data_IF_466424550487
#
_entry.id   IF_466424550487
#
_cell.length_a   1.000
_cell.length_b   1.000
_cell.length_c   1.000
_cell.angle_alpha   90.00
_cell.angle_beta   90.00
_cell.angle_gamma   90.00
#
_symmetry.space_group_name_H-M   'P 1'
#
loop_
_entity.id
_entity.type
_entity.pdbx_description
1 polymer ?
#
# COMPACT_ATOMS: atom_id res chain seq x y z
N UNK A 1 -6.34 10.46 4.76
CA UNK A 1 -5.93 11.68 5.73
C UNK A 1 -6.57 12.68 4.95
N UNK A 2 -7.38 13.28 5.71
CA UNK A 2 -8.28 15.12 5.32
C UNK A 2 -6.90 16.09 4.57
N UNK A 3 -6.91 16.46 3.56
CA UNK A 3 -6.31 17.06 2.51
C UNK A 3 -6.26 18.63 3.67
N UNK A 4 -5.28 19.31 3.81
CA UNK A 4 -5.60 20.46 4.30
C UNK A 4 -6.02 21.53 3.39
N UNK A 5 -7.01 22.44 4.16
CA UNK A 5 -8.43 22.92 3.47
C UNK A 5 -7.77 23.92 2.17
N UNK A 6 -6.25 24.83 2.28
CA UNK A 6 -5.89 25.52 0.88
C UNK A 6 -5.66 24.71 0.09
N UNK A 7 -4.70 23.15 0.59
CA UNK A 7 -4.29 22.48 -0.86
C UNK A 7 -5.80 21.45 -1.26
N UNK A 8 -6.65 21.32 -0.63
CA UNK A 8 -8.43 20.29 -1.11
C UNK A 8 -8.54 21.56 -2.06
N UNK A 9 -8.51 23.05 -1.92
CA UNK A 9 -9.08 24.35 -2.83
C UNK A 9 -8.26 24.53 -3.99
N UNK A 10 -6.74 24.31 -3.57
CA UNK A 10 -5.68 24.19 -5.44
C UNK A 10 -6.69 22.90 -5.66
N UNK A 11 -6.16 21.93 -5.69
CA UNK A 11 -6.73 20.51 -5.87
C UNK A 11 -7.89 21.03 -7.20
N UNK A 12 -8.98 21.21 -6.23
CA UNK A 12 -10.60 21.27 -6.60
C UNK A 12 -10.49 22.44 -7.48
N UNK A 13 -10.05 23.58 -7.57
CA UNK A 13 -9.30 24.58 -8.83
C UNK A 13 -8.87 24.07 -9.70
N UNK A 14 -7.75 23.51 -9.82
CA UNK A 14 -7.26 23.45 -10.42
C UNK A 14 -7.52 22.17 -11.93
N UNK A 15 -7.74 21.08 -11.19
CA UNK A 15 -9.12 19.46 -11.59
C UNK A 15 -10.10 20.10 -12.15
N UNK A 16 -10.80 20.98 -11.99
CA UNK A 16 -12.05 21.41 -12.71
C UNK A 16 -11.89 22.07 -14.04
N UNK A 17 -10.52 22.67 -14.50
CA UNK A 17 -9.99 23.00 -15.59
C UNK A 17 -9.25 21.56 -16.24
N UNK A 18 -8.26 20.86 -15.65
CA UNK A 18 -7.93 20.20 -16.00
C UNK A 18 -8.50 18.61 -16.20
N UNK A 19 -9.66 18.60 -15.55
CA UNK A 19 -10.26 17.01 -16.21
C UNK A 19 -11.01 17.08 -17.35
N UNK A 20 -12.06 18.09 -17.87
CA UNK A 20 -11.95 18.37 -19.58
C UNK A 20 -11.21 17.70 -20.15
N UNK A 21 -9.61 18.42 -19.91
CA UNK A 21 -8.56 18.44 -20.71
C UNK A 21 -7.87 17.08 -21.12
N UNK A 22 -8.51 16.12 -19.87
CA UNK A 22 -7.15 15.00 -19.97
C UNK A 22 -8.91 14.04 -20.58
N UNK A 23 -10.08 14.46 -20.33
CA UNK A 23 -11.13 13.75 -21.17
C UNK A 23 -11.03 13.91 -22.68
N UNK A 24 -10.55 14.91 -23.08
CA UNK A 24 -10.54 15.25 -24.66
C UNK A 24 -9.13 14.55 -24.66
N UNK A 25 -8.39 14.62 -24.38
CA UNK A 25 -6.72 14.18 -24.83
C UNK A 25 -7.26 12.15 -24.54
N UNK A 26 -7.47 11.78 -23.92
CA UNK A 26 -8.22 10.50 -24.04
C UNK A 26 -8.75 10.68 -25.47
N UNK A 27 -9.89 11.20 -25.56
CA UNK A 27 -10.58 10.99 -26.81
C UNK A 27 -9.92 10.90 -27.92
N UNK A 28 -8.83 11.50 -28.06
CA UNK A 28 -7.46 12.21 -29.44
C UNK A 28 -6.43 10.94 -29.13
N UNK A 29 -6.70 10.36 -27.85
CA UNK A 29 -5.74 8.51 -28.15
C UNK A 29 -4.40 9.58 -28.06
N UNK A 30 -3.91 10.20 -27.47
CA UNK A 30 -2.36 10.97 -27.51
C UNK A 30 -1.30 10.28 -27.24
N UNK A 31 -0.31 10.38 -27.49
CA UNK A 31 1.02 9.79 -27.34
C UNK A 31 1.21 9.49 -25.86
N UNK A 32 2.77 9.22 -25.44
CA UNK A 32 3.26 8.89 -24.13
C UNK A 32 3.91 10.13 -24.00
N UNK A 33 4.60 10.81 -24.66
CA UNK A 33 5.26 12.00 -24.96
C UNK A 33 4.43 13.00 -24.79
N UNK A 34 3.09 13.00 -25.34
CA UNK A 34 2.02 14.17 -25.10
C UNK A 34 1.43 14.14 -23.51
N UNK A 35 1.21 12.49 -23.48
CA UNK A 35 0.69 12.48 -22.09
C UNK A 35 1.91 12.64 -20.86
N UNK A 36 2.88 12.53 -20.81
CA UNK A 36 4.27 12.62 -20.05
C UNK A 36 4.10 14.47 -20.28
N UNK A 37 3.59 15.33 -21.18
CA UNK A 37 3.45 16.81 -21.09
C UNK A 37 2.23 17.28 -19.84
N UNK A 38 1.01 16.30 -20.61
CA UNK A 38 -0.14 16.33 -19.48
C UNK A 38 -0.13 16.32 -18.18
N UNK A 39 0.74 15.15 -17.86
CA UNK A 39 0.96 14.92 -16.57
C UNK A 39 1.97 16.07 -15.94
N UNK A 40 3.30 16.60 -16.55
CA UNK A 40 3.53 17.60 -15.64
C UNK A 40 2.80 18.96 -15.29
N UNK A 41 1.96 19.02 -16.73
CA UNK A 41 0.73 20.02 -16.49
C UNK A 41 -0.29 20.09 -14.62
N UNK A 42 -0.31 18.77 -14.58
CA UNK A 42 -1.32 18.29 -13.33
C UNK A 42 -0.51 17.90 -12.45
N UNK A 43 0.13 18.13 -12.28
CA UNK A 43 1.62 17.46 -11.14
C UNK A 43 1.81 19.78 -10.67
N UNK A 44 2.13 20.07 -11.55
CA UNK A 44 2.25 21.57 -11.25
C UNK A 44 1.09 22.40 -10.65
N UNK A 45 0.11 22.36 -11.83
CA UNK A 45 -1.32 23.20 -11.05
C UNK A 45 -2.06 22.77 -10.23
N UNK A 46 -1.96 20.98 -9.91
CA UNK A 46 -2.89 20.47 -9.12
C UNK A 46 -2.16 20.07 -8.10
N UNK A 47 -0.95 19.64 -8.00
CA UNK A 47 -0.53 18.55 -6.91
C UNK A 47 0.89 19.55 -6.26
N UNK A 48 0.82 20.66 -6.89
CA UNK A 48 1.82 21.86 -6.12
C UNK A 48 3.28 21.33 -6.17
N UNK A 49 3.84 20.86 -7.31
CA UNK A 49 5.04 20.54 -7.75
C UNK A 49 5.88 21.84 -8.88
N UNK A 50 6.91 22.19 -8.51
CA UNK A 50 7.32 23.17 -9.39
C UNK A 50 7.87 22.04 -10.59
N UNK A 51 7.22 22.80 -12.15
CA UNK A 51 7.67 22.01 -12.81
C UNK A 51 9.23 22.28 -13.44
N UNK A 52 10.14 22.79 -13.07
CA UNK A 52 11.20 23.63 -13.18
C UNK A 52 12.51 23.03 -12.60
N UNK A 53 11.82 22.93 -11.23
CA UNK A 53 12.96 22.51 -10.35
C UNK A 53 12.59 20.94 -9.21
N UNK A 54 11.42 20.96 -9.39
CA UNK A 54 10.73 19.64 -8.65
C UNK A 54 10.76 17.97 -9.91
N UNK A 55 10.61 18.50 -11.09
CA UNK A 55 10.35 17.80 -12.03
C UNK A 55 11.42 17.31 -13.33
N UNK A 56 12.20 16.11 -13.61
CA UNK A 56 13.39 16.12 -14.62
C UNK A 56 12.73 15.14 -15.42
N UNK A 57 12.65 15.34 -16.92
CA UNK A 57 11.93 14.70 -17.86
C UNK A 57 13.18 13.46 -18.25
N UNK A 58 12.91 12.29 -18.77
CA UNK A 58 14.33 11.65 -19.62
C UNK A 58 15.21 11.56 -18.58
N UNK A 59 14.81 11.17 -17.30
CA UNK A 59 16.50 10.91 -16.50
C UNK A 59 16.90 9.74 -16.64
N UNK A 60 18.38 9.81 -16.84
CA UNK A 60 18.84 8.79 -17.11
C UNK A 60 19.46 7.54 -15.56
N UNK A 61 18.90 6.98 -15.92
CA UNK A 61 19.24 5.64 -14.70
C UNK A 61 20.51 4.57 -15.35
N UNK A 62 21.36 4.54 -15.16
CA UNK A 62 22.73 2.91 -15.58
C UNK A 62 22.21 2.75 -17.12
N UNK A 63 22.00 3.80 -17.93
CA UNK A 63 21.55 3.42 -19.48
C UNK A 63 20.17 3.27 -19.84
N UNK A 64 19.21 3.45 -18.94
CA UNK A 64 18.08 3.69 -18.99
C UNK A 64 17.30 4.87 -19.05
N UNK A 65 16.22 5.18 -19.17
CA UNK A 65 15.06 6.67 -18.62
C UNK A 65 14.19 6.24 -18.16
N UNK A 66 13.67 6.64 -17.24
CA UNK A 66 12.37 7.08 -16.42
C UNK A 66 11.92 8.15 -17.30
N UNK A 67 10.17 7.92 -16.96
CA UNK A 67 9.92 9.01 -18.06
C UNK A 67 9.83 10.36 -17.02
N UNK A 68 9.42 10.76 -15.48
CA UNK A 68 9.73 11.47 -14.89
C UNK A 68 10.52 11.14 -13.32
N UNK A 69 11.25 12.13 -12.66
CA UNK A 69 11.87 12.05 -11.87
C UNK A 69 11.68 12.93 -10.76
N UNK A 70 11.20 12.94 -9.69
CA UNK A 70 10.74 13.65 -9.00
C UNK A 70 11.77 14.38 -7.65
N UNK A 71 12.78 15.46 -7.39
CA UNK A 71 13.46 15.81 -6.26
C UNK A 71 12.55 16.67 -5.60
N UNK A 72 12.80 16.98 -4.37
CA UNK A 72 12.61 17.86 -3.77
C UNK A 72 13.74 19.14 -3.25
N UNK A 73 13.52 20.19 -3.06
CA UNK A 73 14.51 20.98 -2.37
C UNK A 73 15.61 20.72 -2.64
N UNK A 74 16.32 20.97 -4.24
CA UNK A 74 17.55 21.17 -4.70
C UNK A 74 18.58 19.93 -4.00
N UNK A 75 17.65 18.61 -3.53
CA UNK A 75 18.39 17.64 -3.19
C UNK A 75 19.28 17.05 -4.39
N UNK A 76 20.10 16.59 -4.08
CA UNK A 76 20.48 15.73 -5.83
C UNK A 76 19.44 14.81 -5.86
N UNK A 77 19.09 13.94 -4.87
CA UNK A 77 18.87 12.70 -4.89
C UNK A 77 17.35 12.71 -5.70
N UNK A 78 17.09 11.24 -5.96
CA UNK A 78 15.89 10.98 -6.58
C UNK A 78 14.70 10.83 -5.57
N UNK A 79 13.62 11.56 -5.25
CA UNK A 79 12.23 10.70 -4.37
C UNK A 79 11.10 9.97 -4.45
N UNK A 80 10.81 10.40 -6.28
CA UNK A 80 9.81 9.81 -6.91
C UNK A 80 10.16 9.53 -8.25
N UNK A 81 10.23 8.35 -8.79
CA UNK A 81 10.09 8.15 -9.83
C UNK A 81 8.17 7.79 -10.76
N UNK A 82 8.43 8.86 -11.24
CA UNK A 82 7.00 8.11 -12.46
C UNK A 82 7.04 7.95 -13.99
N UNK A 83 6.58 6.60 -13.45
CA UNK A 83 6.26 5.94 -15.08
C UNK A 83 5.42 6.19 -15.76
N UNK A 84 4.75 6.87 -17.03
CA UNK A 84 4.22 6.95 -17.90
C UNK A 84 3.50 5.93 -18.91
N UNK A 85 2.35 5.88 -19.41
CA UNK A 85 1.97 4.92 -20.06
C UNK A 85 0.96 5.96 -21.17
N UNK A 86 0.71 6.00 -22.56
CA UNK A 86 0.03 6.98 -23.52
C UNK A 86 -1.52 6.64 -23.04
N UNK A 87 -2.21 7.86 -23.07
CA UNK A 87 -3.11 7.52 -21.95
C UNK A 87 -4.40 6.74 -22.35
N UNK A 88 -4.61 6.00 -23.42
CA UNK A 88 -5.56 5.01 -23.96
C UNK A 88 -5.15 3.36 -23.82
N UNK A 89 -3.86 3.60 -22.95
CA UNK A 89 -3.33 2.15 -21.99
C UNK A 89 -3.94 2.42 -20.98
N UNK A 90 -4.55 0.85 -21.39
CA UNK A 90 -4.95 0.19 -19.64
C UNK A 90 -3.53 -0.21 -19.07
N UNK A 91 -3.44 0.69 -17.57
CA UNK A 91 -2.26 0.19 -16.70
C UNK A 91 -2.48 -1.42 -16.47
N UNK A 92 -1.82 -2.19 -16.32
CA UNK A 92 -1.41 -3.51 -15.65
C UNK A 92 0.08 -3.72 -14.77
N UNK A 93 0.33 -4.87 -14.00
CA UNK A 93 1.18 -4.89 -13.16
C UNK A 93 2.77 -5.52 -14.12
N UNK A 94 2.62 -5.14 -15.56
CA UNK A 94 4.40 -5.34 -16.33
C UNK A 94 4.62 -3.73 -16.53
N UNK A 95 3.73 -2.84 -16.58
CA UNK A 95 4.31 -1.59 -16.37
C UNK A 95 4.92 -1.17 -15.23
N UNK A 96 4.34 -1.41 -13.98
CA UNK A 96 5.31 -0.90 -13.18
C UNK A 96 6.59 -1.94 -12.57
N UNK A 97 7.03 -2.59 -13.18
CA UNK A 97 8.38 -3.63 -13.20
C UNK A 97 9.38 -2.92 -13.53
N UNK A 98 9.23 -2.03 -14.82
CA UNK A 98 10.37 -1.36 -15.31
C UNK A 98 10.51 -0.55 -14.09
N UNK A 99 9.86 0.46 -13.49
CA UNK A 99 9.83 1.39 -12.91
C UNK A 99 10.53 1.24 -11.25
N UNK A 100 10.12 -0.17 -10.78
CA UNK A 100 10.47 -0.74 -9.64
C UNK A 100 11.71 -1.21 -9.96
N UNK A 101 12.35 -1.66 -10.93
CA UNK A 101 13.68 -1.94 -11.27
C UNK A 101 14.35 -0.96 -11.17
N UNK A 102 13.86 0.73 -12.07
CA UNK A 102 14.81 1.69 -11.57
C UNK A 102 15.06 2.05 -10.47
N UNK A 103 13.52 2.42 -9.54
CA UNK A 103 13.79 2.65 -8.27
C UNK A 103 14.38 2.09 -7.57
N UNK A 104 14.52 0.62 -7.24
CA UNK A 104 15.45 -0.48 -6.80
C UNK A 104 16.85 -0.01 -7.49
N UNK A 105 17.56 0.36 -8.21
CA UNK A 105 18.74 0.80 -8.41
C UNK A 105 19.43 1.94 -8.56
N UNK A 106 18.54 3.05 -7.88
CA UNK A 106 18.46 4.67 -7.37
C UNK A 106 18.44 4.65 -5.96
N UNK A 107 17.67 3.11 -5.16
CA UNK A 107 17.24 3.27 -3.97
C UNK A 107 16.23 4.09 -3.97
N UNK A 108 15.29 4.71 -4.69
CA UNK A 108 14.18 5.35 -4.42
C UNK A 108 12.98 4.54 -4.13
N UNK A 109 12.36 5.45 -3.40
CA UNK A 109 11.20 4.14 -2.51
C UNK A 109 9.19 3.83 -2.87
N UNK A 110 9.78 5.38 -3.51
CA UNK A 110 8.19 5.65 -4.25
C UNK A 110 8.35 5.73 -5.46
N UNK A 111 7.52 5.04 -6.61
CA UNK A 111 6.82 4.67 -7.69
C UNK A 111 6.08 5.40 -8.00
N UNK A 112 5.45 6.36 -8.89
CA UNK A 112 3.87 6.51 -9.11
C UNK A 112 3.91 6.01 -10.98
N UNK A 113 3.10 5.30 -11.37
CA UNK A 113 2.36 4.52 -12.53
C UNK A 113 0.95 5.56 -12.85
N UNK A 114 1.32 5.84 -14.21
CA UNK A 114 -0.15 6.63 -14.64
C UNK A 114 0.07 7.06 -16.38
N UNK A 115 -1.17 7.30 -16.15
CA UNK A 115 -1.32 7.46 -17.87
C UNK A 115 -2.57 8.58 -18.09
N UNK A 116 -2.16 9.74 -16.73
CA UNK A 116 -2.69 10.88 -16.57
C UNK A 116 -4.56 10.03 -16.17
N UNK A 117 -5.15 9.82 -16.82
CA UNK A 117 -6.56 9.00 -16.13
C UNK A 117 -6.28 8.21 -14.87
N UNK A 118 -5.51 7.05 -14.95
CA UNK A 118 -5.54 6.31 -13.57
C UNK A 118 -4.38 6.62 -12.80
N UNK A 119 -4.20 6.93 -11.93
CA UNK A 119 -3.10 7.35 -11.04
C UNK A 119 -2.85 6.12 -9.78
N UNK A 120 -1.46 5.27 -9.99
CA UNK A 120 -1.28 4.05 -8.60
C UNK A 120 0.00 4.88 -8.44
N UNK A 121 0.12 4.50 -7.28
CA UNK A 121 1.08 5.09 -5.85
C UNK A 121 2.04 3.44 -5.54
N UNK A 122 2.98 3.47 -5.35
CA UNK A 122 3.38 2.11 -5.12
C UNK A 122 4.67 2.48 -3.75
N UNK A 123 5.01 1.56 -2.92
CA UNK A 123 6.22 2.00 -2.57
C UNK A 123 6.81 0.72 -2.51
N UNK A 124 8.10 0.74 -3.27
CA UNK A 124 9.23 -0.39 -3.38
C UNK A 124 9.69 -0.97 -2.04
N UNK A 125 9.85 -2.25 -2.07
CA UNK A 125 10.50 -3.03 -0.74
C UNK A 125 11.80 -3.62 -1.47
N UNK A 126 12.85 -3.23 -0.72
CA UNK A 126 14.23 -3.74 -1.18
C UNK A 126 14.24 -5.19 -0.14
N UNK A 127 13.50 -5.96 -0.46
CA UNK A 127 13.60 -7.82 -0.03
C UNK A 127 14.52 -8.08 -1.70
N UNK A 128 14.90 -9.81 -1.20
CA UNK A 128 15.17 -10.09 -2.34
C UNK A 128 14.33 -11.61 -2.42
N UNK A 129 13.72 -11.39 -3.43
CA UNK A 129 13.27 -10.72 -4.45
C UNK A 129 12.81 -8.99 -4.53
N UNK A 130 13.34 -8.22 -5.41
CA UNK A 130 12.45 -6.57 -4.75
C UNK A 130 10.79 -6.98 -5.70
N UNK A 131 10.05 -6.34 -4.55
CA UNK A 131 8.35 -6.19 -4.28
C UNK A 131 8.45 -4.89 -4.19
N UNK A 132 6.88 -4.71 -4.78
CA UNK A 132 6.08 -3.42 -4.05
C UNK A 132 5.11 -3.67 -4.27
N UNK A 133 3.94 -2.52 -3.12
CA UNK A 133 3.44 -2.67 -2.70
C UNK A 133 2.29 -1.27 -3.01
N UNK A 134 1.03 -1.79 -3.78
CA UNK A 134 0.21 -0.48 -3.68
C UNK A 134 -0.47 0.09 -2.74
N UNK A 135 -0.07 1.48 -2.85
CA UNK A 135 -0.41 2.04 -1.72
C UNK A 135 -1.41 2.97 -1.78
N UNK A 136 -1.86 3.77 -2.85
CA UNK A 136 -3.00 4.42 -3.48
C UNK A 136 -3.18 4.01 -4.62
N UNK A 137 -4.61 4.52 -5.03
CA UNK A 137 -5.00 4.74 -6.37
C UNK A 137 -6.21 4.91 -6.91
N UNK A 138 -6.19 6.07 -8.23
CA UNK A 138 -7.51 6.68 -8.48
C UNK A 138 -7.45 6.65 -10.15
N UNK A 139 -8.95 6.96 -10.58
CA UNK A 139 -9.18 7.23 -11.59
C UNK A 139 -9.64 9.01 -11.93
N UNK A 140 -8.94 9.99 -12.21
CA UNK A 140 -9.31 11.30 -12.42
C UNK A 140 -10.60 11.58 -12.92
N UNK A 141 -11.03 10.59 -14.06
CA UNK A 141 -12.54 11.10 -14.85
C UNK A 141 -13.71 10.85 -14.15
N UNK A 142 -13.28 9.43 -13.25
CA UNK A 142 -14.54 8.81 -12.10
C UNK A 142 -14.51 10.27 -10.68
N UNK A 143 -13.52 10.73 -10.49
CA UNK A 143 -13.95 11.91 -9.30
C UNK A 143 -15.07 13.04 -9.88
N UNK A 144 -15.51 13.69 -9.15
CA UNK A 144 -16.36 14.60 -8.99
C UNK A 144 -15.39 15.96 -8.46
N UNK A 145 -14.94 16.66 -8.94
CA UNK A 145 -14.46 18.17 -8.39
C UNK A 145 -15.10 19.02 -7.86
N UNK A 146 -16.59 18.84 -7.66
CA UNK A 146 -16.96 19.73 -6.92
C UNK A 146 -17.31 19.17 -5.72
N UNK A 147 -16.90 18.23 -5.63
CA UNK A 147 -17.19 17.44 -3.74
C UNK A 147 -15.90 17.73 -3.27
N UNK A 148 -15.27 17.83 -2.18
CA UNK A 148 -14.34 17.71 -1.37
C UNK A 148 -13.92 16.57 -1.41
N UNK A 149 -14.51 15.40 -1.38
CA UNK A 149 -13.72 14.03 -1.00
C UNK A 149 -12.52 13.60 -2.53
N UNK A 150 -12.75 14.49 -3.31
CA UNK A 150 -11.89 14.07 -4.71
C UNK A 150 -10.97 14.94 -4.65
N UNK A 151 -10.37 15.96 -3.23
CA UNK A 151 -9.08 16.35 -3.29
C UNK A 151 -8.35 15.07 -2.68
N UNK A 152 -9.30 14.96 -1.61
CA UNK A 152 -8.35 13.72 -0.89
C UNK A 152 -8.11 12.59 -1.59
N UNK A 153 -8.47 12.13 -2.66
CA UNK A 153 -8.14 11.20 -3.38
C UNK A 153 -6.91 11.53 -4.09
N UNK A 154 -6.72 13.10 -4.89
CA UNK A 154 -5.35 13.44 -5.20
C UNK A 154 -4.21 13.57 -4.05
N UNK A 155 -4.82 14.08 -2.91
CA UNK A 155 -3.45 14.48 -1.81
C UNK A 155 -2.96 13.80 -1.63
N UNK A 156 -2.78 12.28 -1.39
CA UNK A 156 -1.43 11.33 -1.39
C UNK A 156 -0.66 11.31 -1.89
N UNK A 157 -0.59 11.85 -3.44
CA UNK A 157 0.59 11.89 -4.68
C UNK A 157 0.99 13.56 -4.73
N UNK A 158 0.62 14.23 -3.95
CA UNK A 158 0.59 16.06 -3.52
C UNK A 158 2.43 15.97 -3.14
N UNK A 159 2.83 16.97 -3.28
CA UNK A 159 4.17 17.58 -3.19
C UNK A 159 3.59 17.77 -1.80
N UNK A 160 3.13 18.17 -1.12
CA UNK A 160 3.03 18.39 0.28
C UNK A 160 2.49 17.31 0.90
N UNK A 161 1.91 16.46 0.90
CA UNK A 161 1.85 15.18 1.03
C UNK A 161 2.69 14.32 1.41
N UNK A 162 3.47 14.12 0.68
CA UNK A 162 5.18 13.42 0.71
C UNK A 162 6.46 14.61 1.54
N UNK A 163 6.00 15.71 1.61
CA UNK A 163 6.64 16.13 2.91
C UNK A 163 6.51 15.99 4.17
N UNK A 164 4.97 15.52 4.26
CA UNK A 164 4.54 15.50 5.65
C UNK A 164 4.56 14.09 5.51
N UNK A 165 4.76 12.99 5.04
CA UNK A 165 5.26 11.30 5.37
C UNK A 165 3.51 10.90 5.16
N UNK A 166 2.81 11.14 4.55
CA UNK A 166 1.34 11.09 4.00
C UNK A 166 1.23 9.61 3.86
N UNK A 167 1.88 8.92 2.59
CA UNK A 167 1.76 7.71 1.93
C UNK A 167 2.37 6.92 3.14
N UNK A 168 3.53 7.21 3.54
CA UNK A 168 3.90 5.71 4.83
C UNK A 168 3.08 5.74 5.77
N UNK A 169 2.35 6.69 6.33
CA UNK A 169 1.32 6.91 7.70
C UNK A 169 0.26 6.17 6.74
N UNK A 170 -0.28 6.18 5.10
CA UNK A 170 -1.33 5.52 4.79
C UNK A 170 -0.92 3.86 4.23
N UNK A 171 0.35 3.63 4.13
CA UNK A 171 0.59 2.32 4.42
C UNK A 171 1.02 1.79 5.70
N UNK A 172 1.37 2.06 6.72
CA UNK A 172 1.25 1.86 8.05
C UNK A 172 -0.38 1.64 8.27
N UNK A 173 -1.08 2.23 7.94
CA UNK A 173 -2.29 2.55 8.44
C UNK A 173 -3.09 0.46 7.53
N UNK A 174 -2.68 0.87 6.24
CA UNK A 174 -3.16 -0.28 5.28
C UNK A 174 -1.94 -1.84 6.14
N UNK A 175 -1.27 -1.80 6.59
CA UNK A 175 -0.83 -3.02 7.49
C UNK A 175 -1.16 -3.05 8.23
N UNK A 176 -1.53 -2.21 9.67
CA UNK A 176 -2.68 -1.98 10.60
C UNK A 176 -3.78 -2.93 10.26
N UNK A 177 -4.26 -2.43 9.26
CA UNK A 177 -6.07 -3.27 9.17
C UNK A 177 -5.98 -4.19 8.27
N UNK A 178 -4.81 -4.96 8.22
CA UNK A 178 -4.91 -6.11 7.35
C UNK A 178 -5.54 -6.94 7.76
N UNK A 179 -6.40 -7.91 7.60
CA UNK A 179 -6.33 -9.46 7.53
C UNK A 179 -4.74 -10.41 8.49
N UNK A 180 -3.82 -10.15 7.91
CA UNK A 180 -2.66 -10.65 8.76
C UNK A 180 -2.40 -9.60 10.35
N UNK A 181 -2.72 -8.68 10.55
CA UNK A 181 -2.85 -7.88 11.81
C UNK A 181 -4.13 -8.09 12.66
N UNK A 182 -5.12 -8.53 11.88
CA UNK A 182 -6.80 -8.53 12.95
C UNK A 182 -6.19 -10.17 13.38
N UNK A 183 -5.71 -11.28 12.76
CA UNK A 183 -5.74 -12.40 12.57
C UNK A 183 -4.43 -12.68 13.44
N UNK A 184 -3.51 -11.60 13.77
CA UNK A 184 -2.17 -11.98 14.68
C UNK A 184 -2.65 -10.89 16.13
N UNK A 185 -3.74 -10.59 16.24
CA UNK A 185 -4.44 -9.87 17.62
C UNK A 185 -5.24 -11.01 17.94
N UNK A 186 -6.36 -11.37 17.05
CA UNK A 186 -6.98 -11.96 17.92
C UNK A 186 -6.29 -13.66 18.46
N UNK A 187 -5.20 -14.00 17.83
CA UNK A 187 -4.55 -14.96 18.21
C UNK A 187 -3.39 -14.99 19.34
N UNK A 188 -2.98 -13.35 19.61
CA UNK A 188 -1.50 -13.26 20.32
C UNK A 188 -1.96 -12.21 21.27
N UNK A 189 -2.88 -11.65 21.10
CA UNK A 189 -3.41 -10.46 21.99
C UNK A 189 -4.26 -11.09 23.53
N UNK A 190 -3.44 -10.84 24.52
CA UNK A 190 -3.81 -11.42 26.15
C UNK A 190 -5.62 -10.93 25.79
N UNK A 191 -5.51 -8.92 25.79
CA UNK A 191 -6.90 -8.97 26.21
C UNK A 191 -7.71 -8.39 25.27
N UNK A 192 -7.30 -9.20 24.15
CA UNK A 192 -8.30 -9.90 23.14
C UNK A 192 -9.63 -11.13 23.06
N UNK A 193 -8.03 -12.29 23.52
CA UNK A 193 -8.88 -13.41 23.72
C UNK A 193 -9.34 -13.68 25.00
N UNK A 194 -8.94 -12.52 26.61
CA UNK A 194 -9.69 -12.64 27.49
C UNK A 194 -11.04 -11.98 27.21
N UNK A 195 -11.04 -10.74 26.29
CA UNK A 195 -12.46 -10.11 26.30
C UNK A 195 -13.64 -10.98 25.55
N UNK A 196 -12.66 -11.77 24.53
CA UNK A 196 -13.67 -12.90 24.03
C UNK A 196 -14.41 -13.89 24.68
N UNK A 197 -13.46 -14.44 26.06
CA UNK A 197 -13.97 -15.68 26.92
C UNK A 197 -14.61 -14.89 28.21
N UNK A 198 -14.23 -13.32 28.39
CA UNK A 198 -15.65 -13.04 28.64
C UNK A 198 -17.05 -13.15 28.86
N UNK A 199 -17.49 -12.67 27.22
CA UNK A 199 -17.93 -12.65 26.87
C UNK A 199 -18.72 -13.83 26.15
N UNK A 200 -18.12 -14.91 25.79
CA UNK A 200 -18.76 -16.26 26.12
C UNK A 200 -19.49 -16.86 26.95
N UNK A 201 -18.70 -16.42 28.47
CA UNK A 201 -19.08 -16.60 29.93
C UNK A 201 -20.34 -15.59 29.94
N UNK A 202 -20.64 -14.59 29.84
CA UNK A 202 -21.57 -13.99 29.89
C UNK A 202 -23.05 -14.42 28.86
N UNK A 203 -22.49 -14.99 28.16
CA UNK A 203 -23.43 -14.87 26.45
C UNK A 203 -24.44 -16.11 26.58
N UNK A 204 -23.14 -17.51 27.06
CA UNK A 204 -23.53 -18.84 26.85
C UNK A 204 -23.05 -19.76 28.07
N UNK A 205 -22.55 -18.94 29.39
CA UNK A 205 -22.42 -19.75 30.56
C UNK A 205 -21.84 -20.46 30.44
N UNK A 206 -20.60 -20.41 29.69
CA UNK A 206 -19.47 -21.59 29.42
C UNK A 206 -17.92 -20.62 29.79
N UNK A 207 -17.54 -21.80 30.42
CA UNK A 207 -15.58 -20.81 30.59
C UNK A 207 -14.94 -21.47 29.54
N UNK A 208 -14.26 -21.27 28.57
CA UNK A 208 -13.59 -21.69 27.49
C UNK A 208 -12.09 -21.20 28.34
N UNK A 209 -11.18 -22.40 28.24
CA UNK A 209 -10.05 -21.78 28.25
C UNK A 209 -9.08 -21.17 26.97
N UNK A 210 -7.77 -20.15 27.59
CA UNK A 210 -7.31 -19.50 26.63
C UNK A 210 -7.25 -20.70 25.32
N UNK A 211 -6.20 -21.55 25.34
CA UNK A 211 -5.39 -22.55 24.54
C UNK A 211 -6.90 -23.17 23.62
N UNK A 212 -7.70 -23.56 24.17
CA UNK A 212 -8.81 -23.83 23.26
C UNK A 212 -9.24 -22.84 22.52
N UNK A 213 -9.63 -21.68 22.81
CA UNK A 213 -10.20 -20.27 21.93
C UNK A 213 -9.07 -20.16 21.11
N UNK A 214 -8.06 -20.31 21.39
CA UNK A 214 -6.75 -19.69 20.10
C UNK A 214 -6.70 -21.09 19.20
N UNK A 215 -7.12 -22.29 19.80
CA UNK A 215 -6.86 -23.45 18.63
C UNK A 215 -8.63 -23.35 17.70
N UNK A 216 -9.56 -23.02 17.96
CA UNK A 216 -10.72 -22.68 17.50
C UNK A 216 -10.54 -22.11 16.17
N UNK A 217 -9.94 -20.33 17.23
CA UNK A 217 -9.81 -19.33 16.21
C UNK A 217 -8.78 -19.26 14.87
N UNK A 218 -7.56 -20.53 15.37
CA UNK A 218 -6.72 -20.76 14.46
C UNK A 218 -7.01 -21.56 13.16
N UNK A 219 -8.05 -22.58 13.78
CA UNK A 219 -8.42 -23.97 12.53
C UNK A 219 -9.73 -23.49 11.96
N UNK A 220 -10.42 -22.98 12.72
CA UNK A 220 -12.41 -22.78 12.49
C UNK A 220 -12.18 -21.45 11.78
N UNK A 221 -11.99 -21.02 12.45
CA UNK A 221 -12.36 -18.74 12.02
C UNK A 221 -11.50 -18.57 11.67
N UNK A 222 -10.45 -18.22 11.18
CA UNK A 222 -9.33 -17.49 10.35
C UNK A 222 -9.33 -18.12 9.35
N UNK A 223 -9.08 -18.06 8.05
CA UNK A 223 -8.44 -18.28 6.83
C UNK A 223 -7.34 -18.38 7.04
N UNK A 224 -6.54 -19.63 6.49
CA UNK A 224 -5.13 -20.57 6.68
C UNK A 224 -4.39 -19.44 5.66
N UNK A 225 -4.79 -18.80 4.87
CA UNK A 225 -3.83 -17.71 3.95
C UNK A 225 -3.62 -16.08 4.83
N UNK A 226 -4.62 -16.06 6.00
CA UNK A 226 -3.90 -14.86 6.71
C UNK A 226 -2.78 -15.18 7.94
N UNK A 227 -3.34 -16.60 8.12
CA UNK A 227 -1.80 -17.12 8.89
C UNK A 227 -0.23 -17.06 8.32
N UNK A 228 -0.40 -17.86 7.03
CA UNK A 228 0.84 -18.11 6.52
C UNK A 228 1.39 -16.92 5.61
N UNK A 229 3.23 -16.95 5.43
CA UNK A 229 3.97 -15.82 4.45
C UNK A 229 4.25 -14.83 5.54
N UNK A 230 4.81 -14.11 5.03
CA UNK A 230 5.88 -13.25 5.57
C UNK A 230 5.18 -11.92 6.34
N UNK A 231 4.05 -11.55 5.86
CA UNK A 231 2.90 -10.38 6.18
C UNK A 231 2.83 -10.71 7.83
N UNK A 232 1.87 -12.32 7.84
CA UNK A 232 1.39 -13.06 8.68
C UNK A 232 2.33 -12.98 9.90
N UNK A 233 3.57 -13.37 9.59
CA UNK A 233 4.84 -13.55 10.84
C UNK A 233 5.31 -12.29 11.22
N UNK A 234 5.32 -10.80 10.68
CA UNK A 234 5.48 -9.86 10.91
C UNK A 234 4.40 -9.38 11.78
N UNK A 235 3.45 -9.13 11.07
CA UNK A 235 1.91 -9.15 12.03
C UNK A 235 1.91 -9.76 13.68
N UNK A 236 2.31 -11.34 13.76
CA UNK A 236 2.55 -11.75 14.61
C UNK A 236 3.78 -11.29 15.72
N UNK A 237 4.82 -10.81 15.30
CA UNK A 237 6.25 -10.20 16.00
C UNK A 237 5.58 -9.13 16.35
N UNK A 238 5.19 -8.32 15.54
CA UNK A 238 5.02 -6.92 16.08
C UNK A 238 3.67 -7.29 17.40
N UNK A 239 2.63 -7.90 17.53
CA UNK A 239 1.81 -8.19 18.67
C UNK A 239 2.49 -8.49 19.50
N UNK A 240 3.33 -9.70 19.92
CA UNK A 240 3.77 -10.38 20.47
C UNK A 240 4.94 -9.30 21.57
N UNK A 241 5.82 -8.63 20.52
CA UNK A 241 6.95 -7.42 21.15
C UNK A 241 5.83 -6.37 22.10
N UNK A 242 4.46 -5.81 21.53
CA UNK A 242 4.06 -4.79 22.14
C UNK A 242 2.84 -5.14 23.42
N UNK A 243 2.71 -6.70 23.24
CA UNK A 243 1.49 -7.07 24.18
C UNK A 243 2.46 -7.93 25.20
N UNK A 244 4.09 -7.68 25.50
CA UNK A 244 5.26 -8.33 26.80
C UNK A 244 5.13 -9.50 26.12
N UNK A 245 3.72 -10.17 25.70
CA UNK A 245 4.37 -11.71 25.54
C UNK A 245 5.82 -12.33 24.91
N UNK A 246 6.03 -12.96 26.42
CA UNK A 246 7.26 -13.94 25.91
C UNK A 246 7.02 -15.19 24.87
N UNK A 247 7.33 -15.36 23.65
CA UNK A 247 7.58 -16.36 23.07
C UNK A 247 6.51 -17.30 23.44
N UNK A 248 5.51 -18.33 23.29
CA UNK A 248 5.57 -19.75 24.21
C UNK A 248 6.04 -20.18 22.91
N UNK A 249 7.20 -21.22 23.36
CA UNK A 249 7.58 -22.43 22.19
C UNK A 249 6.46 -23.67 21.84
N UNK A 250 6.06 -23.57 20.50
CA UNK A 250 4.92 -24.93 20.88
C UNK A 250 5.94 -25.89 20.63
N UNK A 251 6.06 -26.27 21.81
CA UNK A 251 6.65 -28.00 21.65
C UNK A 251 5.20 -28.61 20.67
N UNK A 252 5.83 -29.20 19.72
CA UNK A 252 4.79 -30.38 19.09
C UNK A 252 4.92 -31.53 19.91
N UNK A 253 3.74 -31.86 20.62
CA UNK A 253 3.30 -33.25 20.92
C UNK A 253 3.84 -34.16 19.77
N UNK A 254 4.88 -34.89 19.97
CA UNK A 254 5.05 -36.43 19.48
C UNK A 254 3.70 -37.16 18.89
N UNK A 255 3.95 -37.68 17.95
CA UNK A 255 2.29 -38.83 17.74
C UNK A 255 2.32 -40.30 18.27
N UNK A 256 1.38 -39.97 18.77
CA UNK A 256 1.31 -41.55 19.64
C UNK A 256 1.54 -42.64 18.94
N UNK A 257 2.86 -43.90 19.38
CA UNK A 257 3.09 -44.72 18.33
C UNK A 257 2.12 -45.49 18.73
N UNK A 258 1.65 -45.94 17.49
CA UNK A 258 0.92 -47.27 17.25
C UNK A 258 1.92 -48.50 17.16
N UNK A 259 1.63 -48.98 18.58
CA UNK A 259 1.75 -50.42 19.01
C UNK A 259 1.37 -51.33 18.08
N UNK A 260 1.90 -52.67 17.51
CA UNK A 260 1.58 -53.50 16.10
C UNK A 260 0.91 -54.32 17.55
N UNK A 261 0.28 -55.29 16.67
CA UNK A 261 -0.72 -56.25 16.93
C UNK A 261 0.33 -57.70 17.63
N UNK A 262 0.25 -57.92 18.62
CA UNK A 262 0.81 -58.85 19.15
C UNK A 262 0.21 -60.27 18.54
N UNK A 263 0.76 -61.11 17.97
CA UNK A 263 0.87 -62.67 17.56
C UNK A 263 0.76 -63.49 19.05
N UNK A 264 -0.29 -64.07 19.00
CA UNK A 264 -0.20 -65.29 19.61
C UNK A 264 -0.79 -66.32 19.25
N UNK A 265 -0.45 -67.34 19.46
CA UNK A 265 0.23 -68.96 18.78
C UNK A 265 -1.11 -69.66 18.47
#
# INVERSE_FOLDING_TARGET
>A
MPAPKKISETILSAMKQMQPVIEQQKTRDISEADTVTLIKDVMSEALGYDKYLDLTGEYAIRGTYCDLAVKFDDKSKISIIIEVKAIGITLDDKHIKQAVDYAANEGVEWVILTNAVEWRLYRVVFAKPIDHNIVHRFDTLELDFKKSDSAEALYPICKHAFQKGVPEKMLDLQKATSRFMIAALLLNSDNVLTAIRRDLKRVVEVNVDEDTLADILKNEVIKRDALEGKDATDAAKLVDKRSGRKLRKVESKPAPESTPPTSQP
#
